data_IF_933353601488
#
_entry.id   IF_933353601488
#
_cell.length_a   1.000
_cell.length_b   1.000
_cell.length_c   1.000
_cell.angle_alpha   90.00
_cell.angle_beta   90.00
_cell.angle_gamma   90.00
#
_symmetry.space_group_name_H-M   'P 1'
#
loop_
_entity.id
_entity.type
_entity.pdbx_description
1 polymer ?
#
# COMPACT_ATOMS: atom_id res chain seq x y z
N UNK A 1 -4.74 0.33 -24.22
CA UNK A 1 -4.15 1.65 -25.14
C UNK A 1 -5.06 3.06 -24.31
N UNK A 2 -5.67 2.29 -23.17
CA UNK A 2 -6.30 2.88 -22.17
C UNK A 2 -5.68 3.18 -20.64
N UNK A 3 -4.44 3.56 -20.63
CA UNK A 3 -3.32 3.60 -19.25
C UNK A 3 -3.81 5.04 -18.80
N UNK A 4 -4.26 6.32 -19.56
CA UNK A 4 -4.12 7.14 -18.93
C UNK A 4 -5.25 7.66 -18.58
N UNK A 5 -5.38 8.13 -17.21
CA UNK A 5 -6.54 8.93 -16.46
C UNK A 5 -7.66 10.07 -17.32
N UNK A 6 -8.85 9.89 -17.70
CA UNK A 6 -9.45 10.50 -18.46
C UNK A 6 -10.28 11.61 -17.44
N UNK A 7 -9.54 12.96 -17.88
CA UNK A 7 -9.92 13.91 -17.03
C UNK A 7 -10.92 15.07 -17.86
N UNK A 8 -12.11 15.74 -17.10
CA UNK A 8 -13.02 16.44 -17.91
C UNK A 8 -12.85 17.41 -18.56
N UNK A 9 -12.88 17.29 -19.79
CA UNK A 9 -12.60 18.14 -20.98
C UNK A 9 -11.91 17.30 -22.28
N UNK A 10 -11.41 15.52 -22.10
CA UNK A 10 -10.99 15.45 -22.98
C UNK A 10 -12.61 14.50 -23.34
N UNK A 11 -12.19 13.75 -24.70
CA UNK A 11 -13.34 13.23 -25.52
C UNK A 11 -13.46 11.63 -24.32
N UNK A 12 -14.17 11.28 -23.54
CA UNK A 12 -14.36 9.89 -23.15
C UNK A 12 -14.52 9.21 -24.48
N UNK A 13 -13.56 8.25 -24.56
CA UNK A 13 -13.91 7.42 -25.52
C UNK A 13 -15.62 6.40 -24.78
N UNK A 14 -16.34 5.58 -25.56
CA UNK A 14 -17.59 4.81 -25.67
C UNK A 14 -16.81 3.67 -26.03
N UNK A 15 -17.07 3.02 -25.67
CA UNK A 15 -16.97 1.06 -25.80
C UNK A 15 -18.37 0.25 -25.37
N UNK A 16 -18.97 -0.43 -26.84
CA UNK A 16 -19.31 -1.50 -26.59
C UNK A 16 -19.62 -2.49 -26.24
N UNK A 17 -20.86 -3.31 -25.53
CA UNK A 17 -20.48 -4.30 -24.98
C UNK A 17 -19.53 -5.21 -25.59
N UNK A 18 -19.70 -5.57 -27.24
CA UNK A 18 -19.44 -6.32 -27.99
C UNK A 18 -17.95 -6.11 -28.07
N UNK A 19 -17.28 -5.01 -27.73
CA UNK A 19 -15.99 -4.39 -27.86
C UNK A 19 -15.33 -5.14 -26.59
N UNK A 20 -15.91 -5.06 -25.72
CA UNK A 20 -15.70 -5.53 -23.72
C UNK A 20 -15.02 -6.79 -24.14
N UNK A 21 -16.66 -8.28 -25.01
CA UNK A 21 -16.49 -9.02 -25.29
C UNK A 21 -15.15 -9.62 -25.63
N UNK A 22 -14.70 -8.82 -26.85
CA UNK A 22 -13.68 -9.10 -27.80
C UNK A 22 -12.39 -8.76 -27.33
N UNK A 23 -12.61 -7.97 -25.91
CA UNK A 23 -11.26 -7.79 -25.70
C UNK A 23 -10.27 -8.74 -24.87
N UNK A 24 -9.04 -9.20 -25.34
CA UNK A 24 -8.31 -9.80 -25.45
C UNK A 24 -6.92 -9.86 -23.80
N UNK A 25 -6.99 -8.02 -23.80
CA UNK A 25 -6.31 -7.69 -22.85
C UNK A 25 -5.79 -8.38 -21.49
N UNK A 26 -4.95 -8.21 -21.45
CA UNK A 26 -4.55 -8.94 -19.36
C UNK A 26 -5.12 -8.30 -18.47
N UNK A 27 -5.86 -8.60 -17.46
CA UNK A 27 -6.18 -8.27 -16.23
C UNK A 27 -5.18 -7.67 -15.53
N UNK A 28 -5.14 -6.47 -15.15
CA UNK A 28 -3.90 -6.16 -14.22
C UNK A 28 -3.71 -7.29 -12.98
N UNK A 29 -2.40 -6.89 -12.78
CA UNK A 29 -2.11 -8.47 -11.77
C UNK A 29 -2.02 -7.79 -10.08
N UNK A 30 -2.45 -8.92 -9.32
CA UNK A 30 -2.50 -8.65 -7.90
C UNK A 30 -1.16 -8.08 -7.65
N UNK A 31 -1.23 -7.41 -6.36
CA UNK A 31 -0.25 -6.92 -5.79
C UNK A 31 -0.55 -7.64 -4.20
N UNK A 32 -1.38 -7.41 -4.14
CA UNK A 32 -2.59 -8.45 -3.25
C UNK A 32 -3.93 -8.96 -3.65
N UNK A 33 -4.12 -10.50 -3.22
CA UNK A 33 -4.75 -10.91 -3.86
C UNK A 33 -5.81 -11.18 -2.97
N UNK A 34 -7.45 -11.50 -3.15
CA UNK A 34 -7.99 -11.29 -4.30
C UNK A 34 -8.35 -10.40 -4.51
N UNK A 35 -7.58 -9.34 -5.54
CA UNK A 35 -7.89 -8.22 -6.29
C UNK A 35 -7.47 -7.46 -4.86
N UNK A 36 -7.27 -7.46 -4.10
CA UNK A 36 -7.31 -6.80 -3.13
C UNK A 36 -6.79 -5.02 -3.05
N UNK A 37 -5.44 -5.11 -3.62
CA UNK A 37 -4.91 -4.54 -4.51
C UNK A 37 -4.05 -4.65 -5.52
N UNK A 38 -4.07 -3.88 -6.53
CA UNK A 38 -3.91 -4.70 -8.41
C UNK A 38 -2.39 -3.45 -8.36
N UNK A 39 -2.08 -3.68 -9.24
CA UNK A 39 -0.97 -2.16 -9.93
C UNK A 39 -2.12 -1.27 -10.68
N UNK A 40 -1.33 0.33 -9.78
CA UNK A 40 -2.18 1.21 -10.27
C UNK A 40 -3.07 1.70 -9.53
N UNK A 41 -3.53 0.71 -8.48
CA UNK A 41 -4.92 1.17 -7.83
C UNK A 41 -4.65 2.10 -6.84
N UNK A 42 -5.60 2.38 -5.99
CA UNK A 42 -5.64 3.22 -4.89
C UNK A 42 -6.54 2.26 -3.52
N UNK A 43 -5.58 1.74 -2.47
CA UNK A 43 -6.68 1.42 -1.29
C UNK A 43 -7.02 2.11 -0.22
N UNK A 44 -8.44 2.52 0.16
CA UNK A 44 -8.32 3.50 1.48
C UNK A 44 -8.97 2.57 2.40
N UNK A 45 -8.60 2.69 3.58
CA UNK A 45 -9.29 1.77 4.52
C UNK A 45 -9.69 3.11 5.48
N UNK A 46 -11.30 2.96 5.19
CA UNK A 46 -12.12 4.07 6.47
C UNK A 46 -12.81 3.47 7.42
N UNK A 47 -13.48 4.22 8.24
CA UNK A 47 -13.69 3.50 9.63
C UNK A 47 -13.99 4.57 10.54
N UNK A 48 -14.72 4.14 11.81
CA UNK A 48 -14.90 5.22 12.85
C UNK A 48 -13.48 5.69 13.63
N UNK A 49 -13.62 6.78 14.41
CA UNK A 49 -11.97 6.58 15.27
C UNK A 49 -12.08 5.71 16.28
N UNK A 50 -10.71 5.07 16.32
CA UNK A 50 -10.49 4.15 17.73
C UNK A 50 -10.98 2.41 17.44
N UNK A 51 -11.24 2.42 15.96
CA UNK A 51 -11.77 1.11 15.78
C UNK A 51 -10.45 -0.08 15.55
N UNK A 52 -9.43 0.16 15.40
CA UNK A 52 -8.08 -0.11 15.25
C UNK A 52 -7.28 0.06 13.65
N UNK A 53 -8.36 0.87 12.90
CA UNK A 53 -7.07 0.75 11.42
C UNK A 53 -5.92 1.02 11.95
N UNK A 54 -5.19 1.71 12.45
CA UNK A 54 -3.88 1.99 12.68
C UNK A 54 -3.17 0.53 12.82
N UNK A 55 -3.95 -0.12 13.83
CA UNK A 55 -3.10 -1.47 14.29
C UNK A 55 -3.26 -2.43 13.18
N UNK A 56 -4.58 -2.08 12.85
CA UNK A 56 -4.58 -3.54 11.67
C UNK A 56 -3.95 -3.73 10.49
N UNK A 57 -3.56 -1.97 10.23
CA UNK A 57 -2.66 -1.61 8.69
C UNK A 57 -1.52 -1.99 8.89
N UNK A 58 -0.97 -1.97 10.41
CA UNK A 58 0.46 -1.99 10.65
C UNK A 58 0.95 -3.76 10.53
N UNK A 59 -0.41 -4.65 11.40
CA UNK A 59 0.15 -5.48 11.14
C UNK A 59 0.06 -5.97 9.73
N UNK A 60 -0.56 -5.89 8.84
CA UNK A 60 -0.44 -6.12 7.65
C UNK A 60 0.24 -5.52 6.95
N UNK A 61 0.87 -4.75 6.98
CA UNK A 61 2.01 -4.44 5.91
C UNK A 61 3.37 -5.06 6.66
N UNK A 62 3.62 -6.31 7.81
CA UNK A 62 4.12 -6.63 8.45
C UNK A 62 4.53 -7.59 7.36
N UNK A 63 3.02 -8.86 7.19
CA UNK A 63 2.63 -9.51 6.87
C UNK A 63 2.91 -9.55 5.12
N UNK A 64 2.56 -8.63 4.83
CA UNK A 64 3.02 -8.31 2.96
C UNK A 64 4.83 -7.73 3.31
N UNK A 65 5.23 -7.41 4.13
CA UNK A 65 6.92 -7.05 3.74
C UNK A 65 7.15 -8.31 3.72
N UNK A 66 6.68 -9.43 4.76
CA UNK A 66 6.80 -10.66 4.32
C UNK A 66 6.68 -11.65 3.51
N UNK A 67 5.86 -11.25 2.61
CA UNK A 67 5.29 -12.08 1.36
C UNK A 67 4.22 -13.24 1.88
N UNK A 68 3.71 -13.34 3.51
CA UNK A 68 3.02 -14.11 3.81
C UNK A 68 1.66 -13.69 4.26
N UNK A 69 0.36 -14.24 3.83
CA UNK A 69 -1.22 -14.04 4.08
C UNK A 69 -1.12 -13.89 4.92
N UNK A 70 -2.35 -12.85 5.38
CA UNK A 70 -2.94 -12.11 6.49
C UNK A 70 -4.59 -12.29 6.57
N UNK A 71 -5.29 -12.67 7.13
CA UNK A 71 -7.10 -12.87 6.51
C UNK A 71 -7.22 -13.24 5.17
N UNK A 72 -6.27 -14.06 4.67
CA UNK A 72 -6.80 -14.50 3.50
C UNK A 72 -6.26 -13.34 2.24
N UNK A 73 -5.77 -12.42 2.61
CA UNK A 73 -4.90 -11.55 1.93
C UNK A 73 -3.68 -12.06 1.39
N UNK A 74 -3.64 -12.35 0.24
CA UNK A 74 -2.15 -12.83 -0.04
C UNK A 74 -1.26 -11.95 -0.66
N UNK A 75 0.15 -11.08 -0.71
CA UNK A 75 0.85 -10.37 -1.09
C UNK A 75 1.60 -11.32 -2.72
N UNK A 76 1.39 -11.09 -3.85
CA UNK A 76 2.22 -11.64 -4.90
C UNK A 76 3.83 -12.39 -4.67
N UNK A 77 4.38 -11.58 -3.48
CA UNK A 77 5.82 -11.99 -3.14
C UNK A 77 6.32 -10.95 -1.88
N UNK A 78 7.12 -11.14 -1.16
CA UNK A 78 7.61 -9.68 -0.20
C UNK A 78 7.82 -8.58 -0.43
N UNK A 79 6.93 -8.33 -0.01
CA UNK A 79 7.01 -6.13 -0.60
C UNK A 79 7.65 -5.57 -0.16
N UNK A 80 8.35 -4.66 -0.90
CA UNK A 80 8.93 -3.67 -0.27
C UNK A 80 8.26 -2.09 -0.29
N UNK A 81 8.08 -2.11 1.19
CA UNK A 81 6.86 -1.29 1.32
C UNK A 81 7.64 0.22 2.28
N UNK A 82 7.43 1.08 1.55
CA UNK A 82 7.55 2.27 2.72
C UNK A 82 6.12 2.83 3.12
N UNK A 83 6.28 3.17 4.54
CA UNK A 83 5.10 3.48 5.14
C UNK A 83 5.28 4.69 5.91
N UNK A 84 4.66 5.69 5.27
CA UNK A 84 4.70 7.28 5.99
C UNK A 84 3.18 7.53 6.56
N UNK A 85 3.42 7.56 8.08
CA UNK A 85 2.77 8.48 8.51
C UNK A 85 2.63 9.79 9.43
N UNK A 86 1.44 10.25 9.66
CA UNK A 86 1.34 11.60 10.47
C UNK A 86 0.54 11.53 11.93
N UNK A 87 0.10 10.68 12.78
CA UNK A 87 -0.51 10.43 13.60
C UNK A 87 0.42 9.80 15.13
N UNK A 88 1.27 8.99 14.38
CA UNK A 88 1.70 7.72 15.80
C UNK A 88 2.69 8.36 15.99
N UNK A 89 3.73 8.56 17.46
CA UNK A 89 4.51 8.91 18.05
C UNK A 89 5.75 8.02 17.74
N UNK A 90 7.22 7.85 17.36
CA UNK A 90 7.91 6.92 17.46
C UNK A 90 7.92 5.97 18.55
N UNK A 91 7.63 6.47 19.73
CA UNK A 91 7.41 5.70 21.07
C UNK A 91 6.80 4.66 21.20
N UNK A 92 5.50 5.27 20.55
CA UNK A 92 4.23 4.20 20.30
C UNK A 92 4.20 3.15 19.21
N UNK A 93 4.86 3.69 18.31
CA UNK A 93 5.12 2.83 17.09
C UNK A 93 5.81 2.05 16.95
N UNK A 94 7.25 2.11 17.96
CA UNK A 94 8.01 1.24 18.74
C UNK A 94 7.39 0.03 19.62
N UNK A 95 6.43 0.65 19.86
CA UNK A 95 5.50 -0.63 21.15
C UNK A 95 4.64 -1.31 20.54
N UNK A 96 4.04 -0.97 19.59
CA UNK A 96 3.15 -1.32 18.79
C UNK A 96 4.07 -2.56 17.83
N UNK A 97 4.72 -2.36 17.44
CA UNK A 97 5.32 -3.07 16.34
C UNK A 97 6.27 -4.24 17.32
N UNK A 98 6.37 -4.16 18.87
CA UNK A 98 7.68 -5.02 19.57
C UNK A 98 5.99 -6.09 19.83
N UNK A 99 5.06 -5.66 19.98
CA UNK A 99 3.96 -6.32 20.74
C UNK A 99 3.03 -7.46 19.50
N UNK A 100 3.24 -7.24 18.15
CA UNK A 100 2.85 -8.10 17.28
C UNK A 100 3.42 -9.71 17.58
N UNK A 101 4.39 -10.22 18.55
CA UNK A 101 4.22 -11.62 18.42
C UNK A 101 4.59 -12.29 17.09
N UNK A 102 5.63 -11.85 16.43
CA UNK A 102 5.73 -11.74 15.03
C UNK A 102 6.49 -13.61 14.97
N UNK A 103 6.74 -14.33 14.24
CA UNK A 103 7.36 -15.83 14.11
C UNK A 103 9.00 -14.86 13.28
N UNK A 104 9.56 -15.74 14.39
CA UNK A 104 11.01 -14.86 13.70
C UNK A 104 11.67 -14.88 12.63
N UNK A 105 11.42 -16.24 11.64
CA UNK A 105 11.49 -16.07 10.30
C UNK A 105 10.83 -15.15 9.53
N UNK A 106 9.50 -14.75 9.37
CA UNK A 106 8.60 -13.72 9.50
C UNK A 106 9.48 -12.66 9.22
N UNK A 107 9.65 -12.17 10.48
CA UNK A 107 10.65 -10.95 10.82
C UNK A 107 12.12 -11.03 10.19
N UNK A 108 12.47 -11.58 10.23
CA UNK A 108 14.01 -11.68 8.99
C UNK A 108 13.57 -11.29 7.93
N UNK A 109 12.61 -11.52 7.33
CA UNK A 109 12.41 -11.01 5.37
C UNK A 109 11.52 -10.16 5.80
N UNK A 110 11.02 -9.54 6.66
CA UNK A 110 10.53 -8.44 7.05
C UNK A 110 11.22 -6.91 7.24
N UNK A 111 11.64 -7.03 8.07
CA UNK A 111 12.64 -6.37 8.70
C UNK A 111 13.33 -5.26 7.86
N UNK A 112 13.43 -6.08 6.59
CA UNK A 112 14.05 -5.08 5.67
C UNK A 112 13.12 -4.51 4.26
N UNK A 113 11.97 -4.99 4.62
CA UNK A 113 10.92 -4.77 3.56
C UNK A 113 10.06 -3.70 4.05
N UNK A 114 10.06 -3.50 5.11
CA UNK A 114 8.86 -2.40 5.75
C UNK A 114 9.84 -1.01 6.49
N UNK A 115 9.86 -0.74 5.73
CA UNK A 115 10.32 1.59 6.23
C UNK A 115 9.28 1.85 6.64
N UNK A 116 9.66 2.54 8.16
CA UNK A 116 8.45 3.20 8.76
C UNK A 116 8.89 4.64 8.75
N UNK A 117 7.94 5.79 8.89
CA UNK A 117 8.91 7.12 8.66
C UNK A 117 8.53 7.30 10.55
N UNK A 118 9.05 8.27 11.23
CA UNK A 118 8.42 8.88 12.58
C UNK A 118 7.37 9.70 12.19
N UNK A 119 6.57 10.46 12.53
CA UNK A 119 5.66 11.22 12.71
C UNK A 119 6.15 12.36 11.76
N UNK A 120 5.52 12.16 10.65
CA UNK A 120 5.42 13.56 10.13
C UNK A 120 4.60 14.63 9.85
N UNK A 121 4.76 15.95 9.81
CA UNK A 121 3.70 16.42 9.42
C UNK A 121 3.86 16.85 7.65
N UNK A 122 2.74 16.76 7.27
CA UNK A 122 2.53 16.73 5.55
C UNK A 122 1.61 17.61 5.40
N UNK A 123 1.78 18.51 4.29
CA UNK A 123 0.72 19.60 3.09
C UNK A 123 0.33 18.88 1.84
N UNK A 124 1.00 17.72 1.81
CA UNK A 124 1.44 17.11 0.50
C UNK A 124 1.54 18.30 -0.98
N UNK A 125 2.50 19.12 -0.29
CA UNK A 125 3.03 20.21 -1.69
C UNK A 125 4.00 19.39 -2.46
N UNK A 126 4.21 20.00 -3.91
CA UNK A 126 4.65 19.19 -4.47
C UNK A 126 6.50 19.38 -4.11
N UNK A 127 6.87 20.52 -3.78
CA UNK A 127 8.09 20.45 -3.16
C UNK A 127 8.14 18.89 -2.01
N UNK A 128 7.54 19.16 -0.71
CA UNK A 128 7.08 18.11 -0.46
C UNK A 128 7.57 16.60 -0.39
N UNK A 129 6.77 16.36 -1.52
CA UNK A 129 6.62 15.17 -2.46
C UNK A 129 8.48 14.95 -2.82
N UNK A 130 8.65 15.66 -3.15
CA UNK A 130 10.34 15.43 -3.94
C UNK A 130 11.20 15.38 -3.38
N UNK A 131 11.09 16.14 -2.16
CA UNK A 131 12.59 15.88 -0.90
C UNK A 131 12.07 14.26 0.12
N UNK A 132 10.78 14.11 0.08
CA UNK A 132 10.25 12.28 0.61
C UNK A 132 10.91 11.34 -0.47
N UNK A 133 10.98 11.80 -1.71
CA UNK A 133 11.09 10.84 -2.45
C UNK A 133 13.06 10.59 -2.71
N UNK A 134 14.04 11.80 -2.30
CA UNK A 134 14.81 11.96 -2.29
C UNK A 134 15.49 10.93 -1.06
N UNK A 135 15.01 11.57 0.15
CA UNK A 135 14.87 10.84 1.70
C UNK A 135 14.66 9.38 1.45
N UNK A 136 13.65 8.56 0.44
CA UNK A 136 13.45 7.40 0.07
C UNK A 136 14.48 7.07 -0.50
N UNK A 137 15.36 7.03 -0.92
CA UNK A 137 16.42 6.74 -2.42
C UNK A 137 17.65 6.62 -0.57
N UNK A 138 17.87 7.26 0.15
CA UNK A 138 19.29 6.80 1.05
C UNK A 138 18.65 5.26 2.28
N UNK A 139 17.22 4.98 1.76
CA UNK A 139 17.03 3.29 2.59
C UNK A 139 17.43 1.98 1.65
#
# INVERSE_FOLDING_TARGET
>A
MLQDFLTTGQKIPFFSMKEYLNDQSSIPKDIVSPRILTQRSLLVLGGPPKIGKSDFLISWLVHMAAGVSFLGMTPSRPLKIFYMQTEIEYEYMKERLQCLQLDPELLAIAANNLIITPKVHLSFCHEEINYIKEIAKER
#
